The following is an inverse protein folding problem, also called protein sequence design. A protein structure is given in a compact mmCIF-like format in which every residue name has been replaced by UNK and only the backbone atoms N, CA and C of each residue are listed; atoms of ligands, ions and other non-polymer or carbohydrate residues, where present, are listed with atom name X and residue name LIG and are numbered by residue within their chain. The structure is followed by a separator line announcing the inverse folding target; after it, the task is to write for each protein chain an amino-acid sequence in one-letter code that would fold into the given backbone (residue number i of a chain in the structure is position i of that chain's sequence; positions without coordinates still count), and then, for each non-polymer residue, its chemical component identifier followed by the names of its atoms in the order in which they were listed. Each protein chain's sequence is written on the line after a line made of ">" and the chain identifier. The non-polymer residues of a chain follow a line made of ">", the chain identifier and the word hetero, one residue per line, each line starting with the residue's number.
data_IF_986349248349
#
_entry.id   IF_986349248349
#
_cell.length_a   1.000
_cell.length_b   1.000
_cell.length_c   1.000
_cell.angle_alpha   90.00
_cell.angle_beta   90.00
_cell.angle_gamma   90.00
#
_symmetry.space_group_name_H-M   'P 1'
#
loop_
_entity.id
_entity.type
_entity.pdbx_description
1 polymer ?
#
# COMPACT_ATOMS: atom_id res chain seq x y z
N UNK A 1 -21.69 -14.89 8.92
CA UNK A 1 -21.11 -14.60 7.59
C UNK A 1 -19.91 -13.12 8.24
N UNK A 2 -18.60 -13.41 8.51
CA UNK A 2 -17.50 -12.61 8.51
C UNK A 2 -16.94 -12.48 7.08
N UNK A 3 -16.81 -11.08 6.21
CA UNK A 3 -16.96 -10.69 5.08
C UNK A 3 -15.39 -10.53 5.75
N UNK A 4 -14.25 -11.25 5.83
CA UNK A 4 -12.62 -10.90 5.88
C UNK A 4 -12.70 -10.20 4.13
N UNK A 5 -12.77 -9.15 4.10
CA UNK A 5 -12.46 -8.96 2.76
C UNK A 5 -10.82 -9.56 2.85
N UNK A 6 -10.62 -10.56 1.77
CA UNK A 6 -9.22 -10.75 1.34
C UNK A 6 -8.29 -10.23 0.86
N UNK A 7 -7.61 -9.27 1.98
CA UNK A 7 -6.61 -8.27 1.45
C UNK A 7 -4.90 -9.35 2.19
N UNK A 8 -4.83 -10.24 0.79
CA UNK A 8 -3.65 -11.05 0.92
C UNK A 8 -2.93 -10.00 2.43
N UNK A 9 -2.22 -10.79 3.06
CA UNK A 9 -1.10 -10.47 3.81
C UNK A 9 -0.44 -9.14 3.54
N UNK A 10 -0.31 -7.98 4.30
CA UNK A 10 0.44 -7.33 3.79
C UNK A 10 2.27 -7.74 3.32
N UNK A 11 2.54 -7.95 1.95
CA UNK A 11 3.18 -8.47 1.85
C UNK A 11 4.49 -7.33 2.12
N UNK A 12 5.80 -7.45 3.02
CA UNK A 12 6.63 -6.60 3.38
C UNK A 12 7.31 -6.14 2.19
N UNK A 13 7.27 -6.33 0.91
CA UNK A 13 7.36 -5.55 -0.46
C UNK A 13 6.67 -4.62 -0.51
N UNK A 14 5.70 -4.32 -0.29
CA UNK A 14 4.81 -2.81 -0.83
C UNK A 14 5.53 -2.00 0.24
N UNK A 15 5.39 -2.19 1.68
CA UNK A 15 5.53 -1.68 3.23
C UNK A 15 7.13 -0.96 2.42
N UNK A 16 8.36 -2.06 1.99
CA UNK A 16 9.66 -1.53 1.56
C UNK A 16 9.70 -0.87 0.48
N UNK A 17 8.79 -0.95 -0.58
CA UNK A 17 9.32 -0.28 -2.14
C UNK A 17 7.74 1.40 -1.34
N UNK A 18 7.35 1.48 -0.66
CA UNK A 18 7.10 2.85 -0.03
C UNK A 18 7.92 3.12 0.77
N UNK A 19 8.48 2.63 1.22
CA UNK A 19 10.16 2.97 2.33
C UNK A 19 11.23 3.61 1.25
N UNK A 20 11.29 2.81 0.01
CA UNK A 20 12.46 3.08 -1.19
C UNK A 20 12.20 4.34 -1.63
N UNK A 21 11.24 4.32 -1.88
CA UNK A 21 10.75 5.72 -2.61
C UNK A 21 10.90 6.92 -1.53
N UNK A 22 10.12 6.79 -0.27
CA UNK A 22 10.38 7.72 0.50
C UNK A 22 11.79 8.23 0.90
N UNK A 23 12.54 7.51 0.85
CA UNK A 23 14.16 7.89 1.12
C UNK A 23 14.83 8.89 0.05
N UNK A 24 13.73 8.83 -1.29
CA UNK A 24 14.58 9.40 -2.28
C UNK A 24 13.93 11.03 -2.19
N UNK A 25 12.87 11.31 -1.10
CA UNK A 25 12.55 12.31 -1.03
C UNK A 25 13.05 12.89 0.32
N UNK A 26 13.08 11.79 1.43
CA UNK A 26 13.72 12.43 2.58
C UNK A 26 13.88 11.13 3.35
N UNK A 27 15.27 10.49 3.65
CA UNK A 27 16.13 9.53 4.35
C UNK A 27 14.89 9.49 6.02
N UNK A 28 14.47 10.73 6.69
CA UNK A 28 13.87 10.87 7.77
C UNK A 28 12.70 10.64 7.75
N UNK A 29 12.19 9.86 6.59
CA UNK A 29 10.57 10.44 6.81
C UNK A 29 9.96 9.13 7.21
N UNK A 30 9.22 8.76 8.21
CA UNK A 30 8.42 8.25 8.98
C UNK A 30 6.98 7.54 8.71
N UNK A 31 6.18 6.71 7.78
CA UNK A 31 5.02 6.47 8.03
C UNK A 31 4.73 5.63 9.12
N UNK A 32 3.39 6.05 9.27
CA UNK A 32 2.10 5.30 9.94
C UNK A 32 1.82 4.29 9.20
N UNK A 33 1.38 3.15 10.31
CA UNK A 33 1.39 2.21 9.58
C UNK A 33 -0.16 1.81 8.74
N UNK A 34 -1.03 3.01 9.73
CA UNK A 34 -2.37 3.43 8.98
C UNK A 34 -2.28 4.09 7.23
N UNK A 35 -1.19 4.59 7.26
CA UNK A 35 -0.65 5.76 5.72
C UNK A 35 -0.55 4.46 5.18
N UNK A 36 0.62 3.49 5.17
CA UNK A 36 1.23 2.29 4.57
C UNK A 36 -0.60 1.70 4.18
N UNK A 37 -1.72 1.29 5.00
CA UNK A 37 -2.45 0.61 4.32
C UNK A 37 -3.33 1.18 3.37
N UNK A 38 -3.56 2.57 3.92
CA UNK A 38 -4.21 3.34 2.97
C UNK A 38 -4.05 4.01 0.99
N UNK A 39 -2.00 3.60 1.62
CA UNK A 39 -1.26 3.61 0.06
C UNK A 39 -1.60 2.50 -0.52
N UNK A 40 -1.89 1.06 0.09
CA UNK A 40 -1.91 -0.01 -0.62
C UNK A 40 -3.47 -0.40 -0.96
N UNK A 41 -4.40 0.05 -0.65
CA UNK A 41 -6.05 0.45 -0.97
C UNK A 41 -6.25 1.19 -1.96
N UNK A 42 -5.60 2.51 -1.77
CA UNK A 42 -5.47 3.30 -3.09
C UNK A 42 -4.79 2.67 -4.43
N UNK A 43 -3.72 2.12 -4.51
CA UNK A 43 -2.84 1.70 -5.27
C UNK A 43 -3.63 0.74 -5.79
N UNK A 44 -4.08 -0.52 -5.49
CA UNK A 44 -5.00 -1.61 -5.91
C UNK A 44 -6.61 -1.19 -6.16
N UNK A 45 -7.10 -0.07 -5.86
CA UNK A 45 -8.21 0.76 -6.17
C UNK A 45 -8.03 1.05 -7.87
N UNK A 46 -7.09 1.95 -7.92
CA UNK A 46 -6.34 2.22 -9.23
C UNK A 46 -5.99 0.94 -9.80
N UNK A 47 -5.31 0.32 -9.78
CA UNK A 47 -5.35 -0.77 -10.35
C UNK A 47 -6.39 -1.68 -10.67
N UNK A 48 -7.36 -1.95 -10.21
CA UNK A 48 -8.39 -2.20 -10.69
C UNK A 48 -9.32 -1.65 -11.80
N UNK A 49 -9.52 -0.07 -11.02
CA UNK A 49 -9.92 0.68 -12.25
C UNK A 49 -9.18 0.49 -13.56
N UNK A 50 -7.85 0.69 -13.43
CA UNK A 50 -6.48 0.66 -14.95
C UNK A 50 -7.23 -0.67 -15.63
N UNK A 51 -7.50 -2.12 -14.68
CA UNK A 51 -7.57 -3.04 -15.53
C UNK A 51 -9.38 -3.35 -16.16
N UNK A 52 -10.19 -2.45 -15.39
CA UNK A 52 -11.34 -2.33 -16.19
C UNK A 52 -11.87 -1.76 -17.21
N UNK A 53 -10.86 -1.44 -17.34
CA UNK A 53 -10.53 -0.59 -19.09
C UNK A 53 -10.34 -1.21 -20.26
#
# INVERSE_FOLDING_TARGET
>A
YQTSTELPNPDPSFEHLVQEIAREFNPNLRFQSSAVMALQEASEAYLAMVKEE
#
